data_IF_494984189672
#
_entry.id   IF_494984189672
#
_cell.length_a   1.000
_cell.length_b   1.000
_cell.length_c   1.000
_cell.angle_alpha   90.00
_cell.angle_beta   90.00
_cell.angle_gamma   90.00
#
_symmetry.space_group_name_H-M   'P 1'
#
loop_
_entity.id
_entity.type
_entity.pdbx_description
1 polymer ?
#
# COMPACT_ATOMS: atom_id res chain seq x y z
N UNK A 1 -21.56 5.53 -28.06
CA UNK A 1 -21.27 4.57 -27.14
C UNK A 1 -19.88 4.12 -26.72
N UNK A 2 -19.07 4.30 -25.15
CA UNK A 2 -17.78 3.96 -25.25
C UNK A 2 -18.34 2.74 -24.91
N UNK A 3 -17.36 1.62 -25.41
CA UNK A 3 -17.43 0.70 -24.88
C UNK A 3 -17.11 0.04 -23.49
N UNK A 4 -18.04 0.07 -22.77
CA UNK A 4 -17.47 -0.48 -21.33
C UNK A 4 -16.56 -1.42 -20.74
N UNK A 5 -15.51 -1.65 -20.87
CA UNK A 5 -14.56 -2.47 -21.00
C UNK A 5 -14.73 -3.91 -19.74
N UNK A 6 -14.33 -5.19 -20.51
CA UNK A 6 -15.02 -6.06 -19.84
C UNK A 6 -13.69 -6.14 -18.28
N UNK A 7 -12.91 -5.67 -18.46
CA UNK A 7 -11.50 -5.71 -17.57
C UNK A 7 -10.94 -4.38 -17.63
N UNK A 8 -9.98 -4.08 -16.46
CA UNK A 8 -9.26 -3.12 -16.07
C UNK A 8 -8.45 -3.02 -17.29
N UNK A 9 -7.87 -2.47 -17.90
CA UNK A 9 -6.55 -2.23 -18.87
C UNK A 9 -4.91 -1.99 -17.88
N UNK A 10 -4.03 -2.09 -18.61
CA UNK A 10 -2.91 -1.87 -18.42
C UNK A 10 -2.68 -0.50 -18.18
N UNK A 11 -3.41 0.29 -19.36
CA UNK A 11 -2.79 1.71 -19.13
C UNK A 11 -3.98 2.25 -18.72
N UNK A 12 -4.80 1.40 -16.99
CA UNK A 12 -4.98 2.25 -16.03
C UNK A 12 -4.09 1.96 -15.15
N UNK A 13 -3.20 2.00 -14.96
CA UNK A 13 -2.08 1.24 -13.95
C UNK A 13 -1.48 2.99 -13.67
N UNK A 14 -1.91 3.24 -11.98
CA UNK A 14 -2.15 3.90 -11.30
C UNK A 14 -3.32 5.21 -10.92
N UNK A 15 -4.00 4.68 -11.59
CA UNK A 15 -5.68 4.83 -11.24
C UNK A 15 -6.69 3.84 -10.96
N UNK A 16 -6.33 4.28 -9.92
CA UNK A 16 -6.85 2.71 -8.37
C UNK A 16 -8.50 2.85 -8.40
N UNK A 17 -8.93 3.51 -9.41
CA UNK A 17 -10.47 4.09 -9.17
C UNK A 17 -11.68 2.72 -9.99
N UNK A 18 -11.73 1.89 -9.64
CA UNK A 18 -12.35 0.42 -10.33
C UNK A 18 -14.16 0.23 -10.26
N UNK A 19 -14.49 -0.53 -10.94
CA UNK A 19 -15.68 -0.86 -10.24
C UNK A 19 -16.03 -1.88 -9.60
N UNK A 20 -16.67 -1.44 -8.45
CA UNK A 20 -16.62 -2.53 -7.35
C UNK A 20 -17.05 -3.40 -7.42
N UNK A 21 -18.46 -3.89 -8.39
CA UNK A 21 -19.46 -5.28 -9.05
C UNK A 21 -18.21 -5.70 -9.47
N UNK A 22 -17.01 -5.47 -9.94
CA UNK A 22 -16.28 -6.67 -10.71
C UNK A 22 -15.49 -8.03 -10.26
N UNK A 23 -15.09 -8.81 -10.53
CA UNK A 23 -13.89 -9.79 -9.89
C UNK A 23 -12.97 -9.72 -9.91
N UNK A 24 -12.06 -10.95 -9.40
CA UNK A 24 -10.92 -11.08 -9.76
C UNK A 24 -10.78 -12.28 -10.56
N UNK A 25 -10.13 -12.58 -11.90
CA UNK A 25 -10.33 -13.44 -12.84
C UNK A 25 -8.63 -13.78 -12.41
N UNK A 26 -8.20 -15.22 -11.64
CA UNK A 26 -7.30 -15.80 -11.36
C UNK A 26 -6.20 -16.54 -12.49
N UNK A 27 -4.95 -16.51 -12.64
CA UNK A 27 -4.08 -17.61 -13.48
C UNK A 27 -3.99 -18.70 -13.28
N UNK A 28 -4.04 -18.93 -11.89
CA UNK A 28 -4.06 -20.41 -10.81
C UNK A 28 -5.05 -20.17 -10.03
N UNK A 29 -5.75 -21.36 -9.92
CA UNK A 29 -6.71 -21.28 -9.07
C UNK A 29 -5.92 -21.69 -7.32
N UNK A 30 -6.12 -21.28 -5.90
CA UNK A 30 -5.36 -21.84 -4.89
C UNK A 30 -5.63 -22.84 -4.94
N UNK A 31 -5.13 -23.65 -5.33
CA UNK A 31 -4.62 -25.03 -4.77
C UNK A 31 -3.77 -25.75 -4.63
N UNK A 32 -3.54 -26.84 -4.06
CA UNK A 32 -2.04 -27.63 -4.32
C UNK A 32 -1.47 -28.53 -5.45
N UNK A 33 -2.37 -28.68 -6.42
CA UNK A 33 -2.53 -29.22 -7.72
C UNK A 33 -1.06 -28.29 -8.66
N UNK A 34 -0.02 -28.77 -8.70
CA UNK A 34 0.97 -28.40 -9.77
C UNK A 34 2.15 -27.84 -8.77
N UNK A 35 2.04 -27.31 -7.11
CA UNK A 35 2.50 -27.24 -6.33
C UNK A 35 3.70 -28.04 -5.93
N UNK A 36 4.80 -27.87 -5.56
CA UNK A 36 6.01 -28.73 -5.55
C UNK A 36 6.09 -29.11 -4.32
N UNK A 37 6.73 -29.96 -3.87
CA UNK A 37 7.24 -29.91 -2.43
C UNK A 37 7.96 -28.77 -1.83
N UNK A 38 8.19 -28.46 -0.68
CA UNK A 38 8.57 -27.51 -0.33
C UNK A 38 10.24 -27.33 -0.47
N UNK A 39 10.95 -28.54 -0.47
CA UNK A 39 12.36 -29.06 -0.47
C UNK A 39 12.43 -28.72 -1.82
N UNK A 40 11.79 -28.78 -2.87
CA UNK A 40 12.18 -28.81 -3.95
C UNK A 40 12.12 -27.23 -4.82
N UNK A 41 11.77 -26.69 -4.01
CA UNK A 41 11.40 -24.87 -4.05
C UNK A 41 12.60 -24.31 -3.14
N UNK A 42 13.27 -24.97 -2.16
CA UNK A 42 14.71 -24.45 -1.09
C UNK A 42 15.55 -24.69 -2.27
N UNK A 43 15.50 -26.06 -2.60
CA UNK A 43 16.73 -26.42 -3.43
C UNK A 43 16.76 -25.58 -4.62
N UNK A 44 15.47 -25.18 -5.01
CA UNK A 44 16.22 -24.48 -6.73
C UNK A 44 16.34 -23.13 -6.10
N UNK A 45 15.74 -22.84 -5.36
CA UNK A 45 16.13 -21.23 -4.88
C UNK A 45 17.91 -21.07 -4.35
N UNK A 46 18.23 -22.61 -3.70
CA UNK A 46 19.87 -22.68 -3.03
C UNK A 46 20.38 -22.51 -4.48
N UNK A 47 20.11 -23.39 -5.84
CA UNK A 47 20.94 -23.15 -6.32
C UNK A 47 21.24 -22.42 -7.46
N UNK A 48 20.00 -21.12 -7.54
CA UNK A 48 20.00 -20.09 -7.92
C UNK A 48 21.00 -19.18 -7.15
N UNK A 49 21.12 -18.95 -5.78
CA UNK A 49 21.91 -18.15 -4.92
C UNK A 49 22.99 -17.84 -5.42
N UNK A 50 23.91 -18.49 -5.66
CA UNK A 50 25.16 -18.31 -6.75
C UNK A 50 24.78 -17.24 -7.73
N UNK A 51 23.68 -16.79 -8.27
CA UNK A 51 23.62 -15.74 -9.44
C UNK A 51 22.92 -14.73 -9.03
N UNK A 52 23.29 -14.00 -10.00
CA UNK A 52 23.53 -12.21 -9.65
C UNK A 52 22.21 -11.33 -9.03
N UNK A 53 21.01 -12.90 -9.10
CA UNK A 53 19.31 -12.07 -9.29
C UNK A 53 18.68 -12.61 -7.46
N UNK A 54 19.50 -13.46 -6.93
CA UNK A 54 19.11 -14.10 -5.69
C UNK A 54 18.16 -13.24 -4.56
N UNK A 55 19.30 -11.79 -4.50
CA UNK A 55 18.70 -10.85 -3.23
C UNK A 55 17.68 -10.21 -4.09
N UNK A 56 17.16 -9.60 -5.31
CA UNK A 56 16.28 -9.11 -6.03
C UNK A 56 15.08 -9.93 -5.40
N UNK A 57 15.16 -11.12 -6.22
CA UNK A 57 13.86 -12.04 -6.12
C UNK A 57 13.93 -12.50 -4.55
N UNK A 58 14.25 -12.50 -3.85
CA UNK A 58 14.02 -12.36 -2.19
C UNK A 58 13.01 -11.06 -2.11
N UNK A 59 13.35 -9.82 -2.55
CA UNK A 59 13.66 -8.50 -2.11
C UNK A 59 12.13 -8.74 -2.51
N UNK A 60 12.13 -9.09 -3.97
CA UNK A 60 9.83 -9.17 -4.87
C UNK A 60 9.38 -9.63 -3.86
N UNK A 61 9.90 -10.68 -3.29
CA UNK A 61 8.92 -12.25 -2.52
C UNK A 61 8.54 -11.41 -1.19
N UNK A 62 9.57 -10.71 -0.62
CA UNK A 62 9.13 -9.61 0.77
C UNK A 62 8.10 -8.80 0.46
N UNK A 63 8.45 -7.60 -0.32
CA UNK A 63 7.93 -7.08 -1.05
C UNK A 63 5.78 -6.91 -0.93
N UNK A 64 5.68 -8.12 -2.22
CA UNK A 64 4.55 -8.79 -1.94
C UNK A 64 4.23 -9.11 -1.15
N UNK A 65 4.60 -9.87 -0.09
CA UNK A 65 4.24 -10.05 1.14
C UNK A 65 3.61 -8.91 2.13
N UNK A 66 4.29 -7.87 1.93
CA UNK A 66 4.44 -6.68 3.28
C UNK A 66 3.28 -6.36 2.38
N UNK A 67 2.99 -6.16 0.64
CA UNK A 67 2.02 -5.47 0.36
C UNK A 67 0.44 -6.37 0.02
N UNK A 68 0.83 -7.31 0.15
CA UNK A 68 -0.19 -8.68 -0.26
C UNK A 68 -0.48 -8.85 -2.16
N UNK A 69 -0.58 -7.39 -2.33
CA UNK A 69 -0.46 -7.73 -3.95
C UNK A 69 0.26 -6.23 -4.76
N UNK A 70 1.00 -6.54 -5.78
CA UNK A 70 0.87 -4.90 -6.54
C UNK A 70 0.98 -5.43 -8.18
N UNK A 71 1.08 -4.41 -8.61
CA UNK A 71 1.01 -4.27 -9.89
C UNK A 71 2.14 -4.38 -10.54
N UNK A 72 3.05 -4.68 -11.72
CA UNK A 72 4.16 -4.52 -12.24
C UNK A 72 4.62 -3.56 -11.90
N UNK A 73 4.66 -1.98 -12.17
CA UNK A 73 5.13 -0.89 -12.47
C UNK A 73 5.39 -0.69 -10.65
N UNK A 74 4.62 -1.00 -9.63
CA UNK A 74 4.37 -0.75 -8.39
C UNK A 74 5.80 -2.03 -8.15
N UNK A 75 6.03 -3.13 -8.46
CA UNK A 75 6.95 -3.83 -8.01
C UNK A 75 8.71 -3.27 -8.83
N UNK A 76 8.34 -2.81 -9.67
CA UNK A 76 9.64 -2.33 -10.89
C UNK A 76 10.20 -1.32 -10.22
N UNK A 77 8.58 -0.15 -9.80
CA UNK A 77 9.04 1.29 -8.75
C UNK A 77 9.94 0.77 -7.33
N UNK A 78 9.70 -0.48 -6.41
CA UNK A 78 10.49 -0.70 -5.77
C UNK A 78 11.49 -1.52 -5.41
N UNK A 79 12.05 -2.17 -6.78
CA UNK A 79 13.09 -2.70 -6.88
C UNK A 79 14.18 -1.43 -7.54
N UNK A 80 13.63 -0.71 -8.00
CA UNK A 80 14.80 0.06 -8.36
C UNK A 80 14.66 1.06 -7.33
N UNK A 81 14.07 1.54 -6.69
CA UNK A 81 14.33 2.39 -5.31
C UNK A 81 15.27 1.75 -4.20
N UNK A 82 15.40 0.09 -4.68
CA UNK A 82 16.38 -0.81 -3.58
C UNK A 82 17.59 -0.89 -4.09
N UNK A 83 17.78 -0.07 -5.41
CA UNK A 83 19.28 -0.24 -6.38
C UNK A 83 19.30 -1.46 -7.17
N UNK A 84 18.64 -2.28 -7.20
CA UNK A 84 17.93 -3.41 -8.55
C UNK A 84 17.82 -2.94 -9.82
N UNK A 85 19.04 -3.89 -10.75
CA UNK A 85 18.67 -4.26 -11.98
C UNK A 85 16.99 -4.43 -12.34
N UNK A 86 16.69 -4.06 -13.59
CA UNK A 86 15.40 -4.76 -13.93
C UNK A 86 14.89 -5.42 -15.05
N UNK A 87 16.69 -5.35 -15.91
CA UNK A 87 16.18 -6.15 -17.39
C UNK A 87 15.60 -7.34 -17.43
N UNK A 88 15.87 -8.63 -16.03
CA UNK A 88 14.84 -9.56 -16.48
C UNK A 88 13.91 -10.09 -15.48
N UNK A 89 13.38 -8.51 -15.15
CA UNK A 89 12.29 -9.10 -14.03
C UNK A 89 10.97 -9.34 -14.64
N UNK A 90 10.63 -9.05 -16.03
CA UNK A 90 9.61 -9.90 -16.73
C UNK A 90 9.58 -11.46 -17.21
N UNK A 91 10.67 -11.78 -16.97
CA UNK A 91 11.17 -13.29 -17.19
C UNK A 91 10.64 -13.77 -15.91
N UNK A 92 11.14 -12.97 -15.02
CA UNK A 92 11.62 -13.36 -13.45
C UNK A 92 9.83 -13.31 -12.87
N UNK A 93 9.05 -12.69 -13.35
CA UNK A 93 7.69 -12.85 -13.07
C UNK A 93 6.88 -13.81 -13.18
N UNK A 94 7.44 -13.99 -15.10
CA UNK A 94 6.52 -15.31 -15.76
C UNK A 94 7.42 -16.77 -15.15
N UNK A 95 8.37 -16.56 -14.49
CA UNK A 95 8.96 -18.18 -14.18
C UNK A 95 8.64 -18.13 -12.89
N UNK A 96 8.14 -17.03 -11.87
CA UNK A 96 7.53 -17.15 -10.37
C UNK A 96 6.19 -17.38 -10.66
N UNK A 97 5.47 -17.20 -11.41
CA UNK A 97 4.02 -17.64 -11.74
C UNK A 97 3.81 -18.98 -12.42
N UNK A 98 4.62 -19.38 -13.27
CA UNK A 98 4.82 -21.14 -14.17
C UNK A 98 5.75 -22.20 -12.73
N UNK A 99 6.34 -21.19 -11.68
CA UNK A 99 6.96 -22.35 -10.51
C UNK A 99 6.06 -22.04 -9.49
N UNK A 100 4.56 -20.97 -9.37
CA UNK A 100 3.74 -21.27 -8.83
C UNK A 100 4.54 -20.87 -7.14
N UNK A 101 5.37 -19.90 -7.43
CA UNK A 101 6.04 -18.81 -6.60
C UNK A 101 5.30 -17.69 -6.25
N UNK A 102 4.58 -16.95 -7.35
CA UNK A 102 3.46 -15.87 -6.88
C UNK A 102 2.36 -16.20 -8.14
N UNK A 103 1.74 -15.63 -8.25
CA UNK A 103 -0.18 -16.02 -8.47
C UNK A 103 -0.01 -14.72 -9.27
N UNK A 104 -1.15 -14.25 -9.88
CA UNK A 104 -1.40 -13.23 -11.05
C UNK A 104 -3.08 -13.29 -10.97
N UNK A 105 -3.44 -12.35 -10.61
CA UNK A 105 -5.01 -11.99 -11.12
C UNK A 105 -5.43 -10.15 -11.85
N UNK A 106 -6.04 -10.59 -12.70
CA UNK A 106 -6.44 -9.38 -13.14
C UNK A 106 -8.45 -8.69 -12.19
N UNK A 107 -9.04 -7.59 -12.74
CA UNK A 107 -9.92 -7.42 -12.18
C UNK A 107 -11.17 -7.12 -13.50
N UNK A 108 -11.90 -7.96 -13.65
CA UNK A 108 -13.36 -7.99 -14.48
C UNK A 108 -14.32 -8.15 -14.53
N UNK A 109 -15.60 -7.84 -15.44
CA UNK A 109 -16.48 -7.59 -15.06
C UNK A 109 -17.32 -9.04 -14.47
N UNK A 110 -16.57 -10.38 -15.06
CA UNK A 110 -17.11 -11.75 -14.77
C UNK A 110 -15.80 -12.25 -14.67
N UNK A 111 -16.07 -13.70 -13.99
CA UNK A 111 -14.19 -14.40 -14.34
C UNK A 111 -14.38 -14.98 -15.81
N UNK A 112 -13.07 -14.43 -16.27
CA UNK A 112 -12.84 -14.86 -17.72
C UNK A 112 -11.96 -16.30 -17.64
N UNK A 113 -11.76 -16.76 -19.06
CA UNK A 113 -11.10 -17.94 -19.33
C UNK A 113 -9.93 -17.78 -19.42
N UNK A 114 -9.57 -16.95 -20.07
CA UNK A 114 -8.05 -16.39 -20.37
C UNK A 114 -7.96 -14.90 -19.82
N UNK A 115 -6.51 -14.61 -19.82
CA UNK A 115 -6.01 -13.45 -19.01
C UNK A 115 -5.50 -12.71 -20.25
N UNK A 116 -6.10 -11.48 -20.54
CA UNK A 116 -5.80 -10.83 -22.04
C UNK A 116 -4.61 -10.38 -21.56
N UNK A 117 -3.86 -10.00 -22.74
CA UNK A 117 -2.62 -9.36 -22.44
C UNK A 117 -2.17 -7.87 -22.00
N UNK A 118 -3.64 -7.07 -22.49
CA UNK A 118 -3.24 -5.59 -22.34
C UNK A 118 -3.75 -5.52 -20.98
N UNK A 119 -4.82 -6.42 -20.25
CA UNK A 119 -4.98 -6.48 -18.86
C UNK A 119 -4.18 -5.70 -17.64
N UNK A 120 -4.27 -5.24 -16.69
CA UNK A 120 -3.66 -4.71 -15.36
C UNK A 120 -3.48 -6.26 -14.60
N UNK A 121 -2.47 -6.60 -15.21
CA UNK A 121 -2.20 -7.58 -14.11
C UNK A 121 -1.44 -7.22 -12.43
N UNK A 122 -2.37 -8.19 -11.12
CA UNK A 122 -1.64 -7.63 -10.12
C UNK A 122 -1.01 -8.96 -9.33
N UNK A 123 -0.16 -8.97 -8.83
CA UNK A 123 0.76 -10.16 -8.70
C UNK A 123 0.48 -10.10 -7.42
N UNK A 124 0.23 -11.67 -6.05
CA UNK A 124 0.47 -12.13 -4.88
C UNK A 124 1.31 -12.90 -4.97
N UNK A 125 1.57 -13.47 -3.28
CA UNK A 125 2.36 -14.55 -3.28
C UNK A 125 1.38 -15.54 -3.61
N UNK A 126 2.28 -17.00 -3.69
CA UNK A 126 1.59 -18.39 -3.35
C UNK A 126 2.04 -19.30 -3.04
N UNK A 127 1.86 -20.51 -2.94
CA UNK A 127 2.71 -21.52 -2.10
C UNK A 127 4.41 -21.44 -2.54
N UNK A 128 5.00 -21.77 -3.17
CA UNK A 128 6.17 -21.52 -3.51
C UNK A 128 6.75 -20.38 -3.06
N UNK A 129 5.96 -19.08 -2.88
CA UNK A 129 6.56 -17.83 -2.62
C UNK A 129 6.57 -18.17 -0.75
N UNK A 130 5.66 -18.65 -0.49
CA UNK A 130 5.67 -18.69 1.21
C UNK A 130 6.78 -19.79 1.88
N UNK A 131 7.10 -20.96 1.32
CA UNK A 131 8.24 -21.60 1.39
C UNK A 131 9.51 -20.95 1.11
N UNK A 132 9.39 -20.44 0.28
CA UNK A 132 10.95 -19.41 0.20
C UNK A 132 11.04 -18.52 0.96
N UNK A 133 10.18 -17.79 1.77
CA UNK A 133 9.93 -16.88 2.38
C UNK A 133 10.44 -17.32 3.81
N UNK A 134 9.81 -18.28 4.08
CA UNK A 134 10.10 -18.89 5.28
C UNK A 134 11.53 -19.90 5.47
N UNK A 135 12.24 -19.72 4.59
CA UNK A 135 13.70 -20.04 4.72
C UNK A 135 14.49 -19.22 4.61
N UNK A 136 14.71 -17.96 3.47
CA UNK A 136 14.88 -17.21 3.53
C UNK A 136 14.78 -15.83 4.02
N UNK A 137 13.81 -15.66 3.99
CA UNK A 137 13.11 -14.39 4.83
C UNK A 137 13.24 -14.60 6.55
N UNK A 138 12.52 -12.94 6.96
CA UNK A 138 13.56 -12.76 8.15
C UNK A 138 11.80 -12.42 8.54
N UNK A 139 10.31 -12.30 7.74
CA UNK A 139 8.93 -11.48 7.95
C UNK A 139 8.25 -12.83 8.44
N UNK A 140 7.18 -12.91 9.40
CA UNK A 140 6.11 -14.00 9.72
C UNK A 140 5.72 -14.22 8.74
N UNK A 141 5.69 -15.45 7.67
CA UNK A 141 4.92 -15.89 6.82
C UNK A 141 3.93 -16.98 7.22
N UNK A 142 4.03 -17.51 8.25
CA UNK A 142 2.85 -18.23 8.80
C UNK A 142 1.23 -17.99 9.20
N UNK A 143 1.31 -16.50 9.08
CA UNK A 143 0.02 -15.67 9.20
C UNK A 143 -0.52 -15.67 7.99
N UNK A 144 0.32 -15.90 6.47
CA UNK A 144 -0.14 -15.86 5.69
C UNK A 144 -1.23 -17.25 4.80
N UNK A 145 -2.30 -17.02 4.44
CA UNK A 145 -2.84 -17.94 3.09
C UNK A 145 -3.59 -17.87 2.40
N UNK A 146 -3.97 -18.21 1.29
CA UNK A 146 -4.30 -17.92 0.09
C UNK A 146 -5.48 -17.18 0.14
N UNK A 147 -6.25 -17.00 1.38
CA UNK A 147 -7.48 -15.87 1.15
C UNK A 147 -7.09 -14.50 1.54
N UNK A 148 -5.99 -14.59 2.17
CA UNK A 148 -5.09 -12.60 1.99
C UNK A 148 -5.56 -12.05 0.52
N UNK A 149 -5.01 -13.42 -0.46
CA UNK A 149 -5.25 -12.53 -1.51
C UNK A 149 -6.68 -12.43 -2.38
N UNK A 150 -7.44 -13.04 -1.97
CA UNK A 150 -8.60 -13.48 -2.39
C UNK A 150 -9.57 -11.75 -1.56
N UNK A 151 -10.49 -11.39 -2.23
CA UNK A 151 -10.56 -9.56 -2.12
C UNK A 151 -11.75 -9.07 -2.90
N UNK A 152 -12.77 -8.51 -2.39
CA UNK A 152 -13.32 -7.42 -3.46
C UNK A 152 -12.61 -6.73 -3.48
N UNK A 153 -13.28 -5.73 -4.63
CA UNK A 153 -12.69 -4.60 -5.39
C UNK A 153 -12.12 -3.30 -4.92
N UNK A 154 -13.30 -3.14 -3.56
CA UNK A 154 -13.08 -2.09 -2.65
C UNK A 154 -12.05 -2.11 -1.74
N UNK A 155 -11.53 -3.24 -1.48
CA UNK A 155 -10.36 -3.64 -0.74
C UNK A 155 -8.80 -3.27 -1.65
N UNK A 156 -8.81 -4.18 -3.12
CA UNK A 156 -8.20 -4.40 -4.00
C UNK A 156 -7.54 -2.48 -4.31
N UNK A 157 -8.25 -2.12 -4.73
CA UNK A 157 -8.78 -0.56 -4.21
C UNK A 157 -7.65 0.54 -3.46
N UNK A 158 -7.68 -0.07 -2.00
CA UNK A 158 -7.52 0.58 -1.24
C UNK A 158 -5.74 0.09 -0.99
N UNK A 159 -5.30 -1.49 -1.63
CA UNK A 159 -4.37 -1.91 -1.20
C UNK A 159 -2.94 -1.30 -1.91
N UNK A 160 -3.39 -1.43 -3.68
CA UNK A 160 -2.82 -0.97 -4.32
C UNK A 160 -2.52 0.60 -3.99
N UNK A 161 -3.63 1.38 -4.02
CA UNK A 161 -3.08 3.00 -3.43
C UNK A 161 -1.86 3.08 -2.33
N UNK A 162 -2.53 1.99 -1.40
CA UNK A 162 -1.94 1.74 0.16
C UNK A 162 0.25 1.79 -0.43
N UNK A 163 -0.08 0.81 -1.10
CA UNK A 163 0.77 0.61 -1.94
C UNK A 163 1.85 1.82 -2.89
N UNK A 164 1.20 2.35 -3.72
CA UNK A 164 1.41 3.43 -4.32
C UNK A 164 1.75 4.68 -3.26
N UNK A 165 1.18 5.11 -2.07
CA UNK A 165 1.72 5.62 -0.99
C UNK A 165 2.95 5.67 -0.24
N UNK A 166 2.91 4.17 -0.38
CA UNK A 166 4.74 3.99 0.44
C UNK A 166 5.74 4.02 -0.81
N UNK A 167 5.55 3.74 -1.80
CA UNK A 167 6.50 4.05 -3.01
C UNK A 167 6.59 5.05 -2.98
N UNK A 168 5.71 6.24 -3.10
CA UNK A 168 5.65 7.69 -3.14
C UNK A 168 6.67 8.29 -1.95
N UNK A 169 6.47 7.62 -1.07
CA UNK A 169 7.25 7.78 0.08
C UNK A 169 8.82 7.39 0.37
N UNK A 170 8.77 6.08 -0.23
CA UNK A 170 10.59 5.75 -0.37
C UNK A 170 11.31 6.65 -1.02
N UNK A 171 10.26 6.82 -2.23
CA UNK A 171 11.16 8.05 -3.39
C UNK A 171 10.88 9.36 -2.75
N UNK A 172 10.45 9.81 -2.14
CA UNK A 172 10.70 11.28 -1.28
C UNK A 172 10.86 11.37 -0.32
N UNK A 173 11.49 10.15 0.90
CA UNK A 173 12.45 10.53 1.78
C UNK A 173 13.03 9.39 2.32
N UNK A 174 13.63 8.72 1.64
CA UNK A 174 14.31 7.32 1.80
C UNK A 174 15.22 7.14 3.18
N UNK A 175 15.86 8.06 3.23
CA UNK A 175 16.63 7.57 4.39
C UNK A 175 15.95 8.21 5.84
N UNK A 176 14.80 8.60 6.06
CA UNK A 176 14.16 9.08 7.05
C UNK A 176 12.84 7.90 7.33
N UNK A 177 12.82 7.16 6.61
CA UNK A 177 11.48 6.32 6.72
C UNK A 177 12.34 5.33 8.50
N UNK A 178 11.55 5.41 9.86
CA UNK A 178 11.89 4.52 10.53
C UNK A 178 11.65 3.35 10.39
N UNK A 179 9.71 3.12 10.12
CA UNK A 179 9.39 1.91 9.32
C UNK A 179 8.07 2.30 9.02
N UNK A 180 7.29 1.13 7.94
CA UNK A 180 6.27 1.34 7.53
C UNK A 180 5.58 0.09 7.71
N UNK A 181 4.50 0.31 8.29
CA UNK A 181 3.82 -1.31 7.87
C UNK A 181 2.33 -1.07 7.72
N UNK A 182 2.09 -1.98 6.68
CA UNK A 182 0.73 -2.20 5.72
C UNK A 182 -0.16 -3.04 6.55
N UNK A 183 -1.58 -1.82 6.26
CA UNK A 183 -3.06 -3.04 6.68
C UNK A 183 -2.92 -3.38 8.27
N UNK A 184 -2.42 -2.05 9.01
CA UNK A 184 -2.01 -2.21 10.41
C UNK A 184 -3.22 -2.00 11.33
N UNK A 185 -3.17 -3.51 12.68
CA UNK A 185 -4.09 -2.90 13.67
C UNK A 185 -3.85 -2.83 14.80
N UNK A 186 -4.59 -1.84 15.70
CA UNK A 186 -4.31 -1.40 16.70
C UNK A 186 -5.51 -1.81 17.38
N UNK A 187 -5.00 -2.61 18.68
CA UNK A 187 -6.24 -3.09 19.63
C UNK A 187 -6.44 -2.37 20.53
N UNK A 188 -7.61 -2.44 20.70
CA UNK A 188 -8.40 -1.18 22.00
C UNK A 188 -8.76 -2.07 22.96
N UNK A 189 -8.66 -3.29 23.05
CA UNK A 189 -8.66 -4.27 24.29
C UNK A 189 -9.40 -4.87 23.62
N UNK A 190 -11.46 -4.69 23.42
CA UNK A 190 -12.04 -6.08 23.16
C UNK A 190 -12.95 -5.46 21.21
N UNK A 191 -12.02 -4.91 20.81
CA UNK A 191 -12.08 -4.68 19.21
C UNK A 191 -10.65 -4.11 18.62
N UNK A 192 -10.39 -4.43 17.21
CA UNK A 192 -9.57 -3.76 16.49
C UNK A 192 -9.77 -2.73 15.91
N UNK A 193 -8.86 -1.69 15.15
CA UNK A 193 -9.30 -0.66 14.60
C UNK A 193 -8.33 -0.80 13.32
N UNK A 194 -8.47 -1.29 12.65
CA UNK A 194 -7.49 -1.58 11.56
C UNK A 194 -7.59 -0.14 10.18
N UNK A 195 -6.48 0.12 10.19
CA UNK A 195 -6.46 1.28 9.07
C UNK A 195 -5.20 0.70 7.67
N UNK A 196 -5.44 1.55 6.79
CA UNK A 196 -4.24 1.08 5.59
C UNK A 196 -2.53 1.19 5.63
N UNK A 197 -2.14 1.93 6.77
CA UNK A 197 -1.00 1.77 7.42
C UNK A 197 -0.50 2.47 8.52
N UNK A 198 0.30 2.45 9.21
CA UNK A 198 1.08 3.03 10.10
C UNK A 198 2.42 3.29 10.31
N UNK A 199 3.11 4.13 10.26
CA UNK A 199 4.54 4.56 9.72
C UNK A 199 4.91 5.52 10.59
N UNK A 200 6.20 5.75 10.44
CA UNK A 200 7.30 6.75 11.62
C UNK A 200 8.34 7.14 10.37
N UNK A 201 8.60 8.67 10.33
CA UNK A 201 9.52 8.95 9.39
C UNK A 201 10.42 9.62 10.83
N UNK A 202 12.07 10.06 10.90
CA UNK A 202 12.66 10.70 11.37
C UNK A 202 12.83 12.31 11.20
N UNK A 203 11.94 12.63 12.30
CA UNK A 203 12.87 14.29 11.97
C UNK A 203 14.24 15.21 12.81
N UNK A 204 14.71 14.61 12.20
CA UNK A 204 16.57 14.63 12.93
C UNK A 204 16.24 13.32 13.74
N UNK A 205 16.31 13.42 15.23
CA UNK A 205 16.30 12.38 16.12
C UNK A 205 15.26 12.38 16.74
N UNK A 206 14.06 12.63 16.28
CA UNK A 206 13.03 12.54 16.86
C UNK A 206 11.75 12.14 15.85
N UNK A 207 10.98 11.12 16.60
CA UNK A 207 10.20 10.27 15.36
C UNK A 207 8.73 10.75 15.34
N UNK A 208 8.15 10.61 14.12
CA UNK A 208 7.28 11.82 13.82
C UNK A 208 6.18 10.44 13.61
N UNK A 209 5.42 9.65 13.99
CA UNK A 209 3.84 9.14 13.93
C UNK A 209 3.20 8.94 13.19
N UNK A 210 2.56 8.04 11.96
CA UNK A 210 1.21 8.88 11.33
C UNK A 210 0.74 7.37 10.82
N UNK A 211 -0.47 8.04 10.92
CA UNK A 211 -1.80 6.83 10.66
C UNK A 211 -2.28 7.01 9.05
N UNK A 212 -2.34 5.92 8.42
CA UNK A 212 -3.00 6.37 6.89
C UNK A 212 -4.19 5.75 7.04
N UNK A 213 -5.06 6.32 6.09
CA UNK A 213 -6.59 5.90 5.78
C UNK A 213 -6.56 6.19 4.75
N UNK A 214 -7.14 5.02 3.70
CA UNK A 214 -7.18 5.18 2.44
C UNK A 214 -8.58 5.62 2.63
N UNK A 215 -9.43 6.18 2.05
CA UNK A 215 -10.48 6.40 1.53
C UNK A 215 -11.63 6.07 0.39
N UNK A 216 -12.01 5.31 0.17
CA UNK A 216 -12.73 5.34 -1.79
C UNK A 216 -14.01 5.41 -1.82
N UNK A 217 -14.49 5.40 -3.00
CA UNK A 217 -15.92 6.38 -2.69
C UNK A 217 -17.18 5.14 -2.24
N UNK A 218 -16.40 4.10 -2.38
CA UNK A 218 -17.29 2.75 -1.65
C UNK A 218 -17.70 3.10 -0.22
N UNK A 219 -16.37 3.60 0.60
CA UNK A 219 -16.88 4.11 2.07
C UNK A 219 -17.26 5.35 2.61
N UNK A 220 -18.13 5.69 1.32
CA UNK A 220 -18.71 7.51 1.47
C UNK A 220 -20.50 7.21 1.70
N UNK A 221 -21.47 7.57 2.63
CA UNK A 221 -20.51 8.43 3.75
C UNK A 221 -20.44 7.82 5.35
N UNK A 222 -20.74 6.24 5.25
CA UNK A 222 -21.08 5.29 5.88
C UNK A 222 -19.80 4.67 6.87
N UNK A 223 -19.17 4.29 5.85
CA UNK A 223 -17.40 3.50 6.21
C UNK A 223 -16.95 4.68 6.33
N UNK A 224 -16.66 5.68 6.01
CA UNK A 224 -15.67 6.80 6.73
C UNK A 224 -16.44 7.25 7.95
N UNK A 225 -17.60 7.16 8.21
CA UNK A 225 -18.21 7.85 9.40
C UNK A 225 -17.84 6.92 10.28
N UNK A 226 -17.99 5.19 10.69
CA UNK A 226 -17.83 4.87 11.04
C UNK A 226 -16.65 4.45 11.30
N UNK A 227 -15.47 4.68 10.52
CA UNK A 227 -14.06 4.44 10.93
C UNK A 227 -13.17 5.94 11.74
N UNK A 228 -14.19 7.11 11.12
CA UNK A 228 -14.00 8.29 11.89
C UNK A 228 -13.72 8.19 13.21
N UNK A 229 -14.99 7.33 13.92
CA UNK A 229 -15.56 7.08 15.65
C UNK A 229 -14.61 6.10 16.11
N UNK A 230 -14.28 5.23 15.22
CA UNK A 230 -13.00 4.04 15.96
C UNK A 230 -11.68 4.90 15.99
N UNK A 231 -11.14 6.04 15.27
CA UNK A 231 -10.17 7.00 15.06
C UNK A 231 -9.78 7.22 16.53
N UNK A 232 -11.31 8.41 16.26
CA UNK A 232 -11.23 9.20 17.39
C UNK A 232 -11.24 8.21 18.54
N UNK A 233 -11.65 7.34 19.02
CA UNK A 233 -11.77 6.09 20.36
C UNK A 233 -9.98 6.11 20.43
N UNK A 234 -9.60 5.26 19.18
CA UNK A 234 -8.07 4.83 19.42
C UNK A 234 -7.34 6.49 19.96
N UNK A 235 -7.56 7.47 19.35
CA UNK A 235 -6.86 8.68 19.56
C UNK A 235 -7.01 9.27 21.06
N UNK A 236 -8.59 9.45 21.42
CA UNK A 236 -8.70 10.04 22.50
C UNK A 236 -8.79 9.28 23.96
N UNK A 237 -8.50 8.08 23.85
CA UNK A 237 -8.60 7.12 25.30
C UNK A 237 -7.29 6.21 25.15
N UNK A 238 -6.57 7.20 24.95
CA UNK A 238 -4.82 6.90 25.14
C UNK A 238 -4.49 5.34 24.76
N UNK A 239 -5.39 4.80 23.95
CA UNK A 239 -4.39 3.38 23.40
C UNK A 239 -3.86 3.51 22.31
N UNK A 240 -3.41 5.04 21.17
CA UNK A 240 -2.55 4.92 20.44
C UNK A 240 -0.72 5.30 21.41
N UNK A 241 -0.72 5.65 22.76
CA UNK A 241 0.55 5.63 23.49
C UNK A 241 1.09 4.60 23.63
N UNK A 242 0.05 3.18 23.29
CA UNK A 242 0.84 1.83 23.02
C UNK A 242 2.00 1.79 21.50
N UNK A 243 1.59 2.32 20.77
CA UNK A 243 2.22 2.35 19.57
C UNK A 243 3.13 3.43 18.79
N UNK A 244 2.94 4.64 19.55
CA UNK A 244 3.23 5.93 19.28
C UNK A 244 4.15 6.54 20.95
N UNK A 245 5.29 7.17 20.48
CA UNK A 245 5.50 7.78 21.86
C UNK A 245 5.17 9.19 21.75
N UNK A 246 4.77 9.76 20.57
CA UNK A 246 3.95 10.95 20.07
C UNK A 246 3.01 10.75 19.48
N UNK A 247 1.70 11.66 19.79
CA UNK A 247 0.55 11.21 19.17
C UNK A 247 0.81 11.81 17.40
N UNK A 248 -0.14 10.03 16.83
CA UNK A 248 0.34 10.18 15.08
C UNK A 248 -0.06 11.30 14.64
N UNK A 249 0.28 11.38 13.49
CA UNK A 249 -0.88 12.51 12.62
C UNK A 249 -1.72 11.49 11.60
N UNK A 250 -3.17 11.57 11.67
CA UNK A 250 -4.21 10.79 10.86
C UNK A 250 -3.90 11.26 9.32
N UNK A 251 -3.76 10.39 8.09
CA UNK A 251 -3.12 11.33 6.62
C UNK A 251 -4.52 10.50 6.15
N UNK A 252 -5.85 11.19 5.50
CA UNK A 252 -6.75 10.39 4.70
C UNK A 252 -6.81 10.92 3.38
N UNK A 253 -6.59 9.50 2.48
CA UNK A 253 -6.22 9.39 1.17
C UNK A 253 -7.45 9.24 0.49
N UNK A 254 -7.68 10.71 -0.19
CA UNK A 254 -9.00 10.21 -0.99
C UNK A 254 -8.69 10.29 -2.83
N UNK A 255 -9.96 9.53 -3.64
CA UNK A 255 -9.79 9.82 -5.18
C UNK A 255 -8.93 11.21 -5.46
N UNK A 256 -9.78 12.09 -4.92
CA UNK A 256 -9.69 13.48 -5.85
C UNK A 256 -10.33 14.73 -4.90
N UNK A 257 -10.26 15.71 -5.37
CA UNK A 257 -9.76 16.65 -4.42
C UNK A 257 -12.02 17.23 -4.03
N UNK A 258 -12.33 16.94 -4.67
CA UNK A 258 -14.02 16.75 -4.14
C UNK A 258 -14.10 16.00 -3.11
N UNK A 259 -13.26 14.71 -3.16
CA UNK A 259 -13.83 13.58 -2.25
C UNK A 259 -13.48 14.06 -1.07
N UNK A 260 -12.02 14.80 -1.05
CA UNK A 260 -11.31 15.00 0.33
C UNK A 260 -11.71 15.92 1.10
N UNK A 261 -12.70 16.45 0.38
CA UNK A 261 -13.31 17.45 1.09
C UNK A 261 -14.40 16.83 1.99
N UNK A 262 -15.20 15.97 1.38
CA UNK A 262 -16.66 15.30 1.85
C UNK A 262 -16.06 14.28 3.02
N UNK A 263 -15.10 13.84 2.64
CA UNK A 263 -14.19 12.66 3.82
C UNK A 263 -13.72 14.14 4.60
N UNK A 264 -13.16 15.23 4.79
CA UNK A 264 -12.52 16.14 5.78
C UNK A 264 -13.98 16.36 6.48
N UNK A 265 -15.01 16.95 5.77
CA UNK A 265 -15.96 17.13 6.43
C UNK A 265 -16.36 15.91 7.25
N UNK A 266 -17.02 14.88 6.89
CA UNK A 266 -16.68 13.71 7.67
C UNK A 266 -16.14 13.53 9.10
N UNK A 267 -15.07 13.27 8.52
CA UNK A 267 -14.22 12.94 9.72
C UNK A 267 -14.25 14.29 10.83
N UNK A 268 -14.76 15.70 10.27
CA UNK A 268 -14.26 16.45 11.52
C UNK A 268 -15.71 16.80 12.36
N UNK A 269 -16.41 16.64 11.90
CA UNK A 269 -17.93 16.10 12.70
C UNK A 269 -18.47 15.06 13.52
N UNK A 270 -17.28 13.80 12.75
CA UNK A 270 -17.48 12.84 14.26
C UNK A 270 -16.16 12.95 15.32
N UNK A 271 -15.24 13.79 15.00
CA UNK A 271 -14.01 13.87 15.44
C UNK A 271 -14.05 15.32 16.27
N UNK A 272 -14.42 16.38 16.16
CA UNK A 272 -14.28 17.82 16.27
C UNK A 272 -12.50 17.52 16.32
N UNK A 273 -11.89 17.30 15.89
CA UNK A 273 -10.36 17.47 15.46
C UNK A 273 -10.08 17.74 14.30
N UNK A 274 -8.81 19.09 14.10
CA UNK A 274 -8.59 19.52 12.96
C UNK A 274 -6.88 18.97 12.74
N UNK A 275 -6.99 18.18 13.48
CA UNK A 275 -5.04 17.22 13.66
C UNK A 275 -5.41 16.02 12.71
N UNK A 276 -5.72 16.35 11.38
CA UNK A 276 -5.26 15.20 10.25
C UNK A 276 -4.62 15.99 9.19
N UNK A 277 -4.31 15.15 8.46
CA UNK A 277 -3.86 15.81 6.74
C UNK A 277 -4.77 15.00 5.77
N UNK A 278 -5.03 15.65 4.75
CA UNK A 278 -5.56 15.39 3.41
C UNK A 278 -4.85 15.13 2.69
N UNK A 279 -4.58 13.88 1.11
CA UNK A 279 -4.42 13.59 0.10
C UNK A 279 -5.06 12.95 -0.98
N UNK A 280 -4.40 13.30 -1.73
CA UNK A 280 -5.46 12.41 -3.51
C UNK A 280 -4.38 11.59 -4.52
N UNK A 281 -4.96 10.59 -4.94
CA UNK A 281 -4.23 10.08 -5.98
C UNK A 281 -3.22 11.08 -6.92
N UNK A 282 -3.58 12.15 -7.23
CA UNK A 282 -3.04 12.86 -8.14
C UNK A 282 -1.75 13.09 -7.25
N UNK A 283 -2.22 13.67 -5.98
CA UNK A 283 -0.91 14.34 -5.49
C UNK A 283 0.09 13.34 -5.18
N UNK A 284 -0.30 11.86 -4.75
CA UNK A 284 1.23 11.13 -4.88
C UNK A 284 1.66 10.73 -6.00
N UNK A 285 0.86 10.64 -6.96
CA UNK A 285 1.59 10.48 -8.53
C UNK A 285 2.61 11.22 -8.74
N UNK A 286 2.41 12.42 -8.12
CA UNK A 286 3.66 13.82 -9.02
C UNK A 286 4.75 13.12 -7.67
N UNK A 287 4.61 12.73 -6.79
CA UNK A 287 5.22 12.58 -5.22
C UNK A 287 5.30 13.70 -4.34
N UNK A 288 5.33 13.06 -3.17
CA UNK A 288 5.73 14.16 -2.10
C UNK A 288 6.44 15.14 -2.14
N UNK A 289 5.90 16.96 -2.21
CA UNK A 289 6.40 18.19 -2.26
C UNK A 289 5.54 18.79 -1.52
N UNK A 290 5.72 20.42 -1.28
CA UNK A 290 5.38 21.21 -0.84
C UNK A 290 3.80 21.87 -1.05
N UNK A 291 3.17 20.91 -1.63
CA UNK A 291 1.60 20.79 -2.10
C UNK A 291 1.14 19.70 -2.16
N UNK A 292 1.57 18.58 -1.87
CA UNK A 292 1.06 17.10 -1.37
C UNK A 292 -0.34 17.39 -0.78
N UNK A 293 -0.18 17.87 0.55
CA UNK A 293 -1.17 18.08 2.10
C UNK A 293 -2.03 18.83 1.96
N UNK A 294 -2.67 18.41 2.59
CA UNK A 294 -4.17 19.57 2.36
C UNK A 294 -4.63 19.59 3.96
N UNK A 295 -4.72 20.60 4.71
CA UNK A 295 -5.83 20.92 5.95
C UNK A 295 -7.22 21.42 5.74
N UNK A 296 -7.88 21.07 6.39
CA UNK A 296 -9.38 21.10 6.69
C UNK A 296 -9.52 22.20 6.91
N UNK A 297 -10.28 23.24 6.73
CA UNK A 297 -10.58 24.60 7.26
C UNK A 297 -12.22 24.73 7.69
N UNK A 298 -12.58 24.22 8.58
CA UNK A 298 -14.25 23.91 8.99
C UNK A 298 -14.83 25.61 8.92
N UNK A 299 -14.42 26.55 9.33
CA UNK A 299 -15.11 27.81 9.04
C UNK A 299 -15.89 28.20 7.23
N UNK A 300 -14.67 27.66 7.08
CA UNK A 300 -14.88 27.88 5.18
C UNK A 300 -15.23 26.70 4.82
N UNK A 301 -15.60 25.53 5.59
CA UNK A 301 -15.25 24.25 4.43
C UNK A 301 -14.77 24.06 3.29
N UNK A 302 -13.71 24.35 3.77
CA UNK A 302 -12.43 24.16 2.33
C UNK A 302 -11.60 23.47 2.52
N UNK A 303 -10.74 23.10 1.46
CA UNK A 303 -9.38 22.40 1.49
C UNK A 303 -8.38 23.40 1.43
N UNK A 304 -7.15 23.62 2.27
CA UNK A 304 -6.18 24.64 2.16
C UNK A 304 -4.83 23.79 1.73
N UNK A 305 -4.19 23.94 0.92
CA UNK A 305 -2.61 23.40 0.77
C UNK A 305 -2.11 23.62 1.93
N UNK A 306 -1.25 22.66 2.50
CA UNK A 306 -0.20 23.14 3.61
C UNK A 306 1.29 22.48 2.91
N UNK A 307 2.18 23.31 3.27
CA UNK A 307 3.64 22.82 3.19
C UNK A 307 3.91 21.54 3.80
N UNK A 308 4.99 20.80 3.24
CA UNK A 308 5.35 19.57 3.68
C UNK A 308 6.20 18.84 4.45
N UNK A 309 6.16 20.40 5.45
CA UNK A 309 7.03 20.50 6.43
C UNK A 309 7.25 19.18 7.65
N UNK A 310 6.11 18.68 7.78
CA UNK A 310 5.15 17.46 8.26
C UNK A 310 6.02 16.61 7.94
N UNK A 311 6.19 15.81 6.54
CA UNK A 311 7.22 14.46 5.76
C UNK A 311 8.21 15.33 5.74
N UNK A 312 8.59 16.49 5.02
CA UNK A 312 9.63 16.94 4.87
C UNK A 312 10.76 17.41 6.07
N UNK A 313 11.76 16.77 6.85
CA UNK A 313 12.57 17.83 8.00
C UNK A 313 12.85 19.25 7.30
N UNK A 314 13.15 20.15 7.91
CA UNK A 314 13.69 21.07 7.30
C UNK A 314 15.24 20.81 7.36
N UNK A 315 15.51 21.18 6.24
CA UNK A 315 17.00 21.09 6.17
C UNK A 315 16.93 21.86 6.93
N UNK A 316 17.87 22.20 7.74
CA UNK A 316 18.76 23.40 8.54
C UNK A 316 19.76 23.44 7.37
N UNK A 317 20.06 24.21 7.14
CA UNK A 317 21.16 24.85 6.00
C UNK A 317 21.84 25.49 6.87
N UNK A 318 22.56 24.60 7.77
CA UNK A 318 23.63 25.15 8.96
C UNK A 318 24.56 25.43 7.98
N UNK A 319 24.93 26.72 7.71
CA UNK A 319 25.79 27.24 6.78
C UNK A 319 25.30 28.90 6.86
N UNK A 320 25.60 29.89 7.28
CA UNK A 320 25.55 31.37 7.02
C UNK A 320 24.75 31.93 8.07
N UNK A 321 25.29 31.79 9.50
CA UNK A 321 24.91 32.84 10.43
C UNK A 321 26.10 32.55 11.45
N UNK A 322 27.57 32.62 10.93
CA UNK A 322 28.85 33.35 12.04
C UNK A 322 29.32 34.50 11.18
N UNK A 323 29.43 35.42 12.20
CA UNK A 323 30.17 36.37 12.29
C UNK A 323 31.05 36.64 10.98
#
# INVERSE_FOLDING_TARGET
MAELSLYIKKSEDGNFSFNYDFKQTWHHKFNMQGVKPEHVYIKNFMDRRNEKNADLQLSLLKFILKVCFATENQIKSYLSSQGFPLEDIDKTLEMFLHQRIINMFIISKYPLNEIPEDALKCYSLDFGGKYILSHYGTEDVLSWTSTNAVRGVEYITKYLTTTQFYLALLNSVPENIRYFESFANFNIGKRDVQTNAKFEIMSGHTPRGFILEVVRKYDIPSGIQKKSEKLNVLMSEGYIEKYFSINPVVILLAENDKMALEVADIYYRNTNSTQFRLLTDIRIKNGFDDKSFMKYDPNKKTLIIVKSSLFLPKIINDLEESE
#
